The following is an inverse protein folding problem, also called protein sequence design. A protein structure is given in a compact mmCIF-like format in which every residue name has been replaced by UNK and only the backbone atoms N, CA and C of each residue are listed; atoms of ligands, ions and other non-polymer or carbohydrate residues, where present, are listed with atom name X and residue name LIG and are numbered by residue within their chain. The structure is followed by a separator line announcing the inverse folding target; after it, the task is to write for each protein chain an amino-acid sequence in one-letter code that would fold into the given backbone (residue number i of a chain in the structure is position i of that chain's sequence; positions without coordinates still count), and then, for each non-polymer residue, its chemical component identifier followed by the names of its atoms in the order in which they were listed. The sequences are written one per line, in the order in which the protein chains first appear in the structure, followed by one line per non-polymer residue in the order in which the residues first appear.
data_IF_678602142611
#
_entry.id   IF_678602142611
#
_cell.length_a   1.000
_cell.length_b   1.000
_cell.length_c   1.000
_cell.angle_alpha   90.00
_cell.angle_beta   90.00
_cell.angle_gamma   90.00
#
_symmetry.space_group_name_H-M   'P 1'
#
loop_
_entity.id
_entity.type
_entity.pdbx_description
1 polymer ?
#
# COMPACT_ATOMS: atom_id res chain seq x y z
N UNK A 1 6.98 14.01 -37.82
CA UNK A 1 6.97 13.27 -36.30
C UNK A 1 7.50 11.61 -36.06
N UNK A 2 8.50 11.15 -36.82
CA UNK A 2 9.27 10.18 -36.61
C UNK A 2 10.89 10.83 -35.52
N UNK A 3 11.56 11.75 -36.51
CA UNK A 3 12.60 12.55 -36.07
C UNK A 3 12.32 13.52 -34.48
N UNK A 4 10.93 13.45 -34.28
CA UNK A 4 10.92 13.99 -32.75
C UNK A 4 10.60 12.57 -31.49
N UNK A 5 10.09 11.57 -32.20
CA UNK A 5 9.96 10.04 -31.46
C UNK A 5 11.51 9.52 -31.12
N UNK A 6 12.23 9.86 -32.32
CA UNK A 6 13.60 9.88 -32.09
C UNK A 6 14.77 10.50 -31.16
N UNK A 7 14.12 11.81 -31.51
CA UNK A 7 15.13 12.75 -30.23
C UNK A 7 14.30 12.38 -28.90
N UNK A 8 12.92 12.13 -28.31
CA UNK A 8 12.42 11.83 -27.21
C UNK A 8 12.95 10.24 -26.79
N UNK A 9 13.31 9.27 -27.85
CA UNK A 9 13.87 8.06 -27.36
C UNK A 9 15.00 8.04 -26.81
N UNK A 10 15.83 8.93 -27.51
CA UNK A 10 17.15 9.20 -27.23
C UNK A 10 17.64 9.35 -25.68
N UNK A 11 17.06 10.72 -25.13
CA UNK A 11 16.96 11.21 -24.34
C UNK A 11 16.34 10.21 -22.94
N UNK A 12 15.33 9.30 -23.28
CA UNK A 12 14.68 8.21 -22.48
C UNK A 12 16.02 7.25 -22.17
N UNK A 13 16.70 6.86 -22.85
CA UNK A 13 17.46 6.15 -22.99
C UNK A 13 19.19 6.42 -22.71
N UNK A 14 19.00 7.83 -22.59
CA UNK A 14 20.60 8.62 -21.82
C UNK A 14 20.48 8.91 -20.40
N UNK A 15 18.78 9.20 -20.73
CA UNK A 15 18.83 9.41 -18.58
C UNK A 15 18.48 7.89 -18.04
N UNK A 16 17.75 6.66 -18.75
CA UNK A 16 17.74 5.38 -18.17
C UNK A 16 19.45 5.05 -18.10
N UNK A 17 20.12 5.26 -18.80
CA UNK A 17 21.83 4.63 -18.83
C UNK A 17 22.41 5.64 -17.53
N UNK A 18 22.15 6.60 -17.32
CA UNK A 18 22.36 7.66 -16.12
C UNK A 18 21.43 7.21 -14.50
N UNK A 19 20.62 6.38 -14.66
CA UNK A 19 19.82 6.34 -13.69
C UNK A 19 20.41 4.81 -13.39
N UNK A 20 20.48 3.94 -14.08
CA UNK A 20 21.52 2.75 -14.14
C UNK A 20 22.93 2.87 -13.33
N UNK A 21 23.67 3.41 -13.52
CA UNK A 21 24.95 4.09 -13.35
C UNK A 21 24.63 4.55 -11.28
N UNK A 22 24.35 5.36 -10.92
CA UNK A 22 23.75 5.82 -9.76
C UNK A 22 22.82 4.45 -9.04
N UNK A 23 22.21 3.94 -10.15
CA UNK A 23 21.69 2.62 -8.94
C UNK A 23 22.49 1.62 -8.72
N UNK A 24 23.50 1.47 -9.85
CA UNK A 24 23.86 0.23 -9.86
C UNK A 24 25.69 0.95 -8.38
N UNK A 25 25.34 2.06 -8.41
CA UNK A 25 26.59 2.66 -6.75
C UNK A 25 25.83 2.42 -5.95
N UNK A 26 24.34 3.16 -5.71
CA UNK A 26 23.78 2.44 -4.51
C UNK A 26 23.73 1.25 -3.95
N UNK A 27 23.45 0.47 -5.02
CA UNK A 27 23.44 -0.99 -4.44
C UNK A 27 24.96 -1.84 -4.14
N UNK A 28 25.99 -1.54 -3.87
CA UNK A 28 27.31 -1.68 -3.86
C UNK A 28 27.21 -0.89 -2.15
N UNK A 29 27.05 0.12 -2.37
CA UNK A 29 26.64 0.94 -0.66
C UNK A 29 25.72 0.85 0.39
N UNK A 30 24.52 -0.11 -0.46
CA UNK A 30 23.35 -0.23 0.22
C UNK A 30 22.67 -1.69 -0.45
N UNK A 31 23.61 -2.91 -0.31
CA UNK A 31 22.82 -3.99 -1.04
C UNK A 31 21.56 -4.63 -0.43
N UNK A 32 21.47 -4.68 0.54
CA UNK A 32 19.94 -5.02 1.40
C UNK A 32 19.02 -3.95 1.24
N UNK A 33 19.24 -2.68 1.13
CA UNK A 33 18.03 -1.48 0.50
C UNK A 33 17.57 -1.82 -0.64
N UNK A 34 18.59 -1.85 -2.06
CA UNK A 34 18.59 -2.01 -2.95
C UNK A 34 17.76 -3.57 -3.75
N UNK A 35 18.18 -4.76 -2.62
CA UNK A 35 17.66 -5.69 -2.98
C UNK A 35 16.37 -5.24 -2.50
N UNK A 36 15.55 -4.82 -1.55
CA UNK A 36 14.38 -4.96 -0.77
C UNK A 36 13.66 -3.62 -1.87
N UNK A 37 14.51 -2.97 -2.30
CA UNK A 37 13.48 -1.76 -3.41
C UNK A 37 13.34 -2.35 -4.25
N UNK A 38 13.82 -3.59 -5.45
CA UNK A 38 14.01 -4.05 -5.95
C UNK A 38 12.54 -5.57 -6.03
N UNK A 39 12.51 -5.76 -5.22
CA UNK A 39 11.77 -6.40 -4.66
C UNK A 39 10.48 -5.52 -4.96
N UNK A 40 10.01 -5.05 -4.59
CA UNK A 40 8.98 -3.94 -3.87
C UNK A 40 8.54 -3.54 -5.59
N UNK A 41 9.52 -2.64 -6.53
CA UNK A 41 9.16 -2.43 -7.43
C UNK A 41 8.72 -3.08 -8.62
N UNK A 42 9.32 -4.22 -8.32
CA UNK A 42 8.88 -5.62 -9.04
C UNK A 42 7.92 -6.19 -8.77
N UNK A 43 6.93 -6.21 -7.48
CA UNK A 43 5.83 -6.51 -6.91
C UNK A 43 6.35 -7.83 -6.53
N UNK A 44 7.25 -8.34 -5.80
CA UNK A 44 7.67 -9.70 -5.54
C UNK A 44 7.00 -10.04 -3.90
N UNK A 45 6.29 -10.65 -3.56
CA UNK A 45 6.05 -11.04 -2.21
C UNK A 45 7.61 -11.54 -1.26
N UNK A 46 7.59 -11.21 -0.20
CA UNK A 46 8.35 -10.98 0.95
C UNK A 46 8.42 -13.03 1.13
N UNK A 47 9.49 -12.88 1.53
CA UNK A 47 9.97 -13.98 1.57
C UNK A 47 9.69 -14.76 3.39
N UNK A 48 8.62 -15.56 3.19
CA UNK A 48 8.28 -16.19 4.39
C UNK A 48 6.73 -15.97 4.89
N UNK A 49 6.22 -15.43 3.79
CA UNK A 49 4.83 -14.41 3.75
C UNK A 49 4.15 -16.12 4.02
N UNK A 50 4.23 -17.07 3.21
CA UNK A 50 3.25 -18.47 3.08
C UNK A 50 3.14 -18.95 4.70
N UNK A 51 4.59 -18.74 5.31
CA UNK A 51 4.51 -19.64 6.48
C UNK A 51 3.96 -18.96 7.47
N UNK A 52 4.73 -17.56 7.78
CA UNK A 52 4.06 -16.20 8.41
C UNK A 52 2.02 -16.99 8.29
N UNK A 53 1.68 -16.63 7.43
CA UNK A 53 0.39 -16.63 7.06
C UNK A 53 -0.48 -17.78 7.91
N UNK A 54 0.28 -19.12 7.26
CA UNK A 54 -0.36 -19.83 8.14
C UNK A 54 -0.22 -20.25 9.66
N UNK A 55 1.09 -19.68 10.37
CA UNK A 55 1.02 -19.73 11.72
C UNK A 55 0.40 -18.68 11.95
N UNK A 56 0.01 -17.26 11.63
CA UNK A 56 -0.67 -16.45 11.90
C UNK A 56 -2.39 -17.02 11.86
N UNK A 57 -2.55 -17.98 10.80
CA UNK A 57 -4.25 -18.18 11.02
C UNK A 57 -4.17 -19.59 12.15
N UNK A 58 -3.22 -20.07 12.21
CA UNK A 58 -3.69 -21.28 13.25
C UNK A 58 -3.48 -20.72 14.64
N UNK A 59 -2.91 -19.60 15.14
CA UNK A 59 -2.63 -18.70 16.44
C UNK A 59 -4.36 -18.41 16.60
N UNK A 60 -5.06 -17.55 15.53
CA UNK A 60 -6.03 -17.14 15.57
C UNK A 60 -7.19 -17.84 15.62
N UNK A 61 -7.36 -19.05 15.09
CA UNK A 61 -8.30 -20.08 15.22
C UNK A 61 -7.74 -20.37 16.84
N UNK A 62 -6.58 -21.20 17.26
CA UNK A 62 -6.64 -21.64 18.13
C UNK A 62 -7.01 -21.00 19.93
N UNK A 63 -6.89 -19.32 19.39
CA UNK A 63 -7.58 -18.35 20.57
C UNK A 63 -8.40 -18.52 20.21
N UNK A 64 -9.54 -18.41 19.46
CA UNK A 64 -10.65 -18.26 18.92
C UNK A 64 -11.53 -17.40 19.90
N UNK A 65 -11.13 -15.86 19.64
CA UNK A 65 -11.40 -14.91 20.74
C UNK A 65 -12.64 -14.65 20.27
N UNK A 66 -13.80 -14.11 20.54
CA UNK A 66 -14.63 -13.57 20.05
C UNK A 66 -14.39 -11.83 19.59
N UNK A 67 -14.18 -11.37 18.90
CA UNK A 67 -13.53 -10.47 18.09
C UNK A 67 -14.64 -9.58 17.34
N UNK A 68 -14.96 -7.97 17.21
CA UNK A 68 -15.69 -7.25 15.84
C UNK A 68 -14.31 -7.86 14.66
N UNK A 69 -15.25 -7.55 13.66
CA UNK A 69 -14.43 -8.01 12.57
C UNK A 69 -13.27 -6.62 11.86
N UNK A 70 -13.55 -5.79 12.34
CA UNK A 70 -13.17 -4.58 12.61
C UNK A 70 -11.44 -4.56 13.25
N UNK A 71 -11.69 -5.30 14.04
CA UNK A 71 -10.54 -5.35 15.03
C UNK A 71 -9.82 -6.76 14.60
N UNK A 72 -10.49 -7.21 14.25
CA UNK A 72 -9.58 -8.72 13.98
C UNK A 72 -8.88 -7.97 12.32
N UNK A 73 -9.07 -7.45 11.49
CA UNK A 73 -8.76 -6.59 10.44
C UNK A 73 -7.46 -5.63 10.96
N UNK A 74 -7.22 -4.93 12.17
CA UNK A 74 -6.42 -4.29 12.66
C UNK A 74 -5.30 -5.16 13.48
N UNK A 75 -5.59 -6.37 14.19
CA UNK A 75 -4.96 -7.99 14.45
C UNK A 75 -4.08 -8.33 13.18
N UNK A 76 -4.92 -8.24 12.38
CA UNK A 76 -4.24 -8.50 10.75
C UNK A 76 -3.16 -7.60 10.48
N UNK A 77 -3.67 -6.50 10.42
CA UNK A 77 -2.38 -5.46 9.97
C UNK A 77 -1.14 -5.44 10.73
N UNK A 78 -1.20 -5.18 12.63
CA UNK A 78 -0.53 -5.56 13.15
C UNK A 78 0.83 -6.33 13.03
N UNK A 79 -0.23 -7.95 12.70
CA UNK A 79 0.78 -8.83 12.43
C UNK A 79 1.36 -9.01 10.99
N UNK A 80 0.79 -8.63 10.16
CA UNK A 80 1.57 -8.65 8.53
C UNK A 80 2.70 -7.41 8.29
N UNK A 81 2.32 -6.31 8.78
CA UNK A 81 2.67 -4.77 8.55
C UNK A 81 4.05 -5.24 8.80
N UNK A 82 4.88 -5.85 9.59
CA UNK A 82 6.38 -6.12 9.99
C UNK A 82 7.01 -6.96 8.66
N UNK A 83 6.36 -7.34 7.97
CA UNK A 83 6.70 -8.30 6.63
C UNK A 83 7.04 -7.57 5.26
N UNK A 84 5.84 -6.50 5.64
CA UNK A 84 5.17 -5.73 4.27
C UNK A 84 5.51 -4.38 4.65
N UNK A 85 7.28 -3.68 4.17
CA UNK A 85 7.23 -2.35 4.26
C UNK A 85 7.04 -1.32 3.56
N UNK A 86 6.47 -2.03 2.11
CA UNK A 86 5.78 -1.36 1.36
C UNK A 86 4.39 -0.90 1.45
N UNK A 87 3.62 -1.69 2.38
CA UNK A 87 2.45 -0.90 2.68
C UNK A 87 2.25 0.57 3.31
N UNK A 88 1.54 1.15 2.41
CA UNK A 88 1.33 2.76 2.80
C UNK A 88 -0.58 2.73 3.52
N UNK A 89 -0.74 2.94 4.51
CA UNK A 89 -1.90 2.81 4.90
C UNK A 89 -2.74 4.54 4.55
N UNK A 90 -4.04 4.42 5.24
CA UNK A 90 -5.17 5.57 5.77
C UNK A 90 -6.28 5.32 5.87
N UNK A 91 -6.97 6.43 6.13
CA UNK A 91 -8.33 6.95 6.39
C UNK A 91 -9.01 7.73 6.10
N UNK A 92 -10.15 7.65 5.26
CA UNK A 92 -11.00 8.85 5.26
C UNK A 92 -11.42 9.65 6.64
N UNK A 93 -10.52 9.84 7.47
CA UNK A 93 -10.94 10.59 8.53
C UNK A 93 -11.81 10.02 9.43
N UNK A 94 -11.59 8.66 9.20
CA UNK A 94 -12.30 7.27 9.95
C UNK A 94 -11.10 6.45 10.85
N UNK A 95 -9.79 6.77 11.21
CA UNK A 95 -8.99 6.05 11.82
C UNK A 95 -9.21 5.23 12.76
N UNK A 96 -9.60 5.89 13.84
CA UNK A 96 -9.84 5.50 15.01
C UNK A 96 -11.74 4.41 14.64
N UNK A 97 -12.20 4.60 14.19
CA UNK A 97 -13.66 3.82 13.85
C UNK A 97 -13.31 2.78 12.87
N UNK A 98 -12.33 2.64 11.94
CA UNK A 98 -11.82 1.63 11.02
C UNK A 98 -10.72 0.92 11.23
N UNK A 99 -10.13 1.11 12.44
CA UNK A 99 -9.04 0.50 12.93
C UNK A 99 -7.93 0.26 12.14
N UNK A 100 -7.39 1.29 10.75
CA UNK A 100 -6.72 1.19 9.60
C UNK A 100 -5.28 1.70 10.42
N UNK A 101 -4.93 2.45 11.42
CA UNK A 101 -3.40 2.22 11.99
C UNK A 101 -3.23 1.14 12.52
N UNK A 102 -1.92 0.73 12.17
CA UNK A 102 -0.87 -0.75 13.25
C UNK A 102 0.06 0.39 13.97
N UNK A 103 1.02 -0.50 14.98
CA UNK A 103 1.80 0.26 15.74
C UNK A 103 2.86 0.02 15.08
N UNK A 104 3.23 0.51 14.02
CA UNK A 104 4.46 1.29 13.20
C UNK A 104 3.04 2.05 12.38
N UNK A 105 2.85 2.45 12.63
CA UNK A 105 2.30 3.36 11.68
C UNK A 105 2.69 4.88 11.78
N UNK A 106 3.34 5.83 10.83
CA UNK A 106 4.04 6.93 11.06
C UNK A 106 3.21 8.05 9.94
N UNK A 107 2.93 8.74 10.43
CA UNK A 107 2.05 10.14 9.58
C UNK A 107 3.15 10.46 8.26
N UNK A 108 2.95 10.13 7.26
CA UNK A 108 4.01 11.28 6.00
C UNK A 108 4.10 12.57 6.34
N UNK A 109 3.51 13.35 6.43
CA UNK A 109 3.77 15.15 6.71
C UNK A 109 4.16 14.80 7.67
N UNK A 110 5.02 14.64 8.77
CA UNK A 110 5.40 14.89 9.99
C UNK A 110 6.87 14.00 9.68
N UNK A 111 6.71 12.86 8.98
CA UNK A 111 7.93 11.84 8.76
C UNK A 111 8.67 11.46 7.47
N UNK A 112 9.76 11.91 6.94
CA UNK A 112 10.64 11.03 6.31
C UNK A 112 10.21 9.93 5.41
N UNK A 113 10.11 8.91 6.41
CA UNK A 113 9.43 7.24 6.35
C UNK A 113 8.49 6.82 6.79
N UNK A 114 7.34 7.88 6.32
CA UNK A 114 5.81 7.88 6.48
C UNK A 114 5.50 6.65 6.22
N UNK A 115 4.47 5.99 6.57
CA UNK A 115 3.74 5.33 6.00
C UNK A 115 1.80 5.24 6.05
N UNK A 116 1.58 6.30 6.74
CA UNK A 116 0.39 6.48 7.18
C UNK A 116 -0.48 8.12 6.56
N UNK A 117 -1.34 7.68 5.61
CA UNK A 117 -1.96 8.73 5.38
C UNK A 117 -3.12 9.39 5.68
N UNK A 118 -3.51 10.54 6.16
CA UNK A 118 -4.25 11.41 6.77
C UNK A 118 -5.04 11.76 5.69
N UNK A 119 -5.96 11.25 4.75
CA UNK A 119 -6.58 11.72 3.60
C UNK A 119 -8.14 13.07 3.54
N UNK A 120 -8.50 13.12 5.16
CA UNK A 120 -9.31 14.07 5.52
C UNK A 120 -10.58 12.93 4.93
N UNK A 121 -12.07 13.82 5.36
CA UNK A 121 -12.91 13.40 4.48
C UNK A 121 -12.89 13.41 3.40
N UNK A 122 -12.58 11.88 2.19
CA UNK A 122 -12.40 12.55 0.91
C UNK A 122 -12.24 11.05 0.32
N UNK A 123 -13.13 10.62 0.40
CA UNK A 123 -13.39 9.05 0.33
C UNK A 123 -12.82 8.65 -1.68
N UNK A 124 -13.38 9.24 -2.36
CA UNK A 124 -12.98 9.18 -3.93
C UNK A 124 -11.86 9.81 -3.91
N UNK A 125 -11.17 11.04 -3.37
CA UNK A 125 -9.82 11.22 -3.69
C UNK A 125 -8.85 10.19 -2.94
N UNK A 126 -9.23 9.77 -2.00
CA UNK A 126 -8.24 8.56 -1.40
C UNK A 126 -8.19 7.45 -2.26
N UNK A 127 -9.83 7.10 -2.85
CA UNK A 127 -9.08 6.06 -3.55
C UNK A 127 -8.93 5.73 -4.82
N UNK A 128 -8.74 7.78 -5.40
CA UNK A 128 -7.85 7.33 -6.82
C UNK A 128 -6.52 7.43 -6.31
N UNK A 129 -6.08 8.17 -5.22
CA UNK A 129 -4.65 8.43 -5.13
C UNK A 129 -3.76 7.14 -4.30
N UNK A 130 -5.19 6.21 -4.02
CA UNK A 130 -4.48 4.64 -4.09
C UNK A 130 -4.44 4.08 -4.88
N UNK A 131 -5.14 4.44 -6.31
CA UNK A 131 -4.76 3.41 -7.80
C UNK A 131 -3.11 4.38 -8.24
N UNK A 132 -3.06 5.53 -7.71
CA UNK A 132 -2.26 5.96 -8.57
C UNK A 132 -0.72 5.54 -7.80
N UNK A 133 -1.15 5.29 -6.18
CA UNK A 133 0.12 4.62 -5.50
C UNK A 133 0.48 3.49 -6.37
N UNK A 134 -0.96 2.51 -6.46
CA UNK A 134 -0.17 1.38 -6.86
C UNK A 134 -0.06 1.06 -8.14
N UNK A 135 -0.05 1.96 -8.91
CA UNK A 135 0.57 2.38 -10.46
C UNK A 135 1.79 2.66 -10.54
N UNK A 136 1.97 3.55 -9.35
CA UNK A 136 3.41 3.98 -9.38
C UNK A 136 4.49 2.66 -9.29
N UNK A 137 4.00 1.73 -8.09
CA UNK A 137 4.83 0.86 -7.92
C UNK A 137 5.87 1.31 -6.81
N UNK A 138 5.92 -0.11 -6.03
CA UNK A 138 7.22 0.24 -4.97
C UNK A 138 6.13 0.06 -3.34
N UNK A 139 4.95 0.73 -3.60
CA UNK A 139 3.80 0.46 -2.56
C UNK A 139 2.77 -0.23 -2.64
N UNK A 140 2.00 -0.95 -1.66
CA UNK A 140 0.69 -1.67 -2.01
C UNK A 140 -0.03 -0.70 -0.88
N UNK A 141 -1.16 -0.27 -1.20
CA UNK A 141 -1.90 0.83 -0.75
C UNK A 141 -2.94 0.52 0.04
N UNK A 142 -3.04 0.81 1.14
CA UNK A 142 -4.57 0.62 1.97
C UNK A 142 -5.18 1.69 2.25
N UNK A 143 -6.50 1.68 2.62
CA UNK A 143 -7.38 3.28 3.14
C UNK A 143 -8.88 1.94 3.90
N UNK A 144 -9.11 3.43 4.76
CA UNK A 144 -10.54 2.76 5.69
C UNK A 144 -11.77 3.73 5.51
N UNK A 145 -13.19 3.52 5.30
CA UNK A 145 -13.76 4.37 5.40
C UNK A 145 -14.91 3.46 6.09
N UNK A 146 -16.28 3.97 5.83
CA UNK A 146 -17.79 3.04 6.43
C UNK A 146 -18.08 2.98 4.79
N UNK A 147 -18.76 1.30 4.64
CA UNK A 147 -19.11 0.76 3.53
C UNK A 147 -20.32 1.80 3.03
N UNK A 148 -21.09 2.32 3.76
CA UNK A 148 -22.01 3.47 3.16
C UNK A 148 -21.60 4.74 2.62
N UNK A 149 -20.22 4.64 2.93
CA UNK A 149 -19.55 5.83 1.78
C UNK A 149 -18.68 5.07 0.60
N UNK A 150 -18.53 3.97 0.78
CA UNK A 150 -18.25 3.64 -0.57
C UNK A 150 -18.69 3.54 -2.07
N UNK A 151 -19.99 4.92 -1.97
CA UNK A 151 -20.81 4.98 -3.01
C UNK A 151 -19.69 6.02 -3.52
N UNK A 152 -19.50 6.69 -2.35
CA UNK A 152 -18.56 7.78 -2.93
C UNK A 152 -17.33 7.88 -3.61
N UNK A 153 -16.78 6.17 -3.34
CA UNK A 153 -15.58 6.13 -4.33
C UNK A 153 -15.70 4.56 -5.17
N UNK A 154 -17.20 4.95 -5.72
CA UNK A 154 -17.53 3.61 -6.22
C UNK A 154 -16.79 3.96 -8.04
N UNK A 155 -16.48 4.82 -8.54
CA UNK A 155 -16.04 4.84 -9.97
C UNK A 155 -14.21 4.53 -9.60
N UNK A 156 -13.60 5.01 -8.38
CA UNK A 156 -12.24 4.64 -8.62
C UNK A 156 -12.13 3.28 -8.01
N UNK A 157 -13.15 2.89 -7.65
CA UNK A 157 -12.87 1.57 -6.66
C UNK A 157 -13.06 0.12 -8.30
N UNK A 158 -13.83 0.57 -9.33
CA UNK A 158 -14.01 0.20 -10.48
C UNK A 158 -12.91 0.12 -11.55
N UNK A 159 -12.19 1.62 -10.96
CA UNK A 159 -10.85 1.91 -12.40
C UNK A 159 -9.68 0.56 -11.24
N UNK A 160 -9.89 1.11 -10.20
CA UNK A 160 -8.87 -0.29 -9.43
C UNK A 160 -9.15 -1.84 -10.28
N UNK A 161 -10.44 -2.15 -10.48
CA UNK A 161 -10.99 -3.66 -10.72
C UNK A 161 -9.89 -3.67 -12.27
N UNK A 162 -10.63 -2.03 -13.10
CA UNK A 162 -10.41 -2.38 -14.62
C UNK A 162 -8.63 -2.34 -15.00
N UNK A 163 -8.09 -1.50 -14.24
CA UNK A 163 -6.30 -1.91 -14.29
C UNK A 163 -5.33 -2.66 -13.59
N UNK A 164 -6.26 -3.70 -12.77
CA UNK A 164 -5.78 -5.14 -11.84
C UNK A 164 -4.97 -4.45 -11.27
N UNK A 165 -5.00 -3.35 -10.37
CA UNK A 165 -4.23 -2.89 -9.46
C UNK A 165 -4.41 -3.89 -8.13
N UNK A 166 -3.16 -3.67 -7.13
CA UNK A 166 -3.29 -4.53 -5.50
C UNK A 166 -3.30 -3.06 -4.70
N UNK A 167 -4.89 -3.14 -4.50
CA UNK A 167 -5.02 -2.38 -3.33
C UNK A 167 -6.30 -2.77 -2.28
N UNK A 168 -6.13 -2.36 -1.11
CA UNK A 168 -7.01 -2.68 0.29
C UNK A 168 -7.47 -2.15 0.58
N UNK A 169 -9.34 -1.74 0.30
CA UNK A 169 -10.17 -0.67 0.67
C UNK A 169 -10.65 -1.40 2.09
N UNK A 170 -10.68 -1.15 3.05
CA UNK A 170 -11.04 -1.76 4.46
C UNK A 170 -12.26 -1.10 4.62
N UNK A 171 -13.79 -1.59 4.24
CA UNK A 171 -14.73 -0.90 4.71
C UNK A 171 -15.80 -1.79 5.81
N UNK A 172 -16.14 -0.98 6.60
CA UNK A 172 -16.59 -1.68 7.55
C UNK A 172 -18.46 -1.30 7.76
N UNK A 173 -18.94 -2.11 8.36
CA UNK A 173 -20.52 -1.49 8.11
C UNK A 173 -20.54 -0.40 9.71
N UNK A 174 -21.38 0.43 9.57
CA UNK A 174 -21.75 1.45 10.36
C UNK A 174 -22.57 0.28 11.61
N UNK A 175 -22.32 0.37 12.69
CA UNK A 175 -22.98 0.11 14.02
C UNK A 175 -23.87 1.01 14.51
N UNK A 176 -25.22 1.16 13.88
CA UNK A 176 -26.11 1.99 14.68
C UNK A 176 -26.05 1.71 15.70
N UNK A 177 -25.32 2.66 16.73
CA UNK A 177 -26.14 1.78 17.85
C UNK A 177 -27.32 2.30 18.31
#
# INVERSE_FOLDING_TARGET
MIFMMRGMLRILVTNLKKWNEIFQSYEKQNPEKAKEFLRRVNKEEPGGFQKLSNEIVKEVNDKSESLATRKSSQNALNLFAPLFPELIGGSADLSASNLTQHSNSKDILNNQDGNYINYGVREFGMSAIMNGISLHGGFIPYGGTFLTFSDYSKNAIRMSCLMNLKIFLFLHMIQLV
#
